data_IF_842038181004
#
_entry.id   IF_842038181004
#
_cell.length_a   1.000
_cell.length_b   1.000
_cell.length_c   1.000
_cell.angle_alpha   90.00
_cell.angle_beta   90.00
_cell.angle_gamma   90.00
#
_symmetry.space_group_name_H-M   'P 1'
#
loop_
_entity.id
_entity.type
_entity.pdbx_description
1 polymer ?
#
# COMPACT_ATOMS: atom_id res chain seq x y z
N UNK A 1 -15.76 -10.23 -14.01
CA UNK A 1 -15.59 -10.69 -12.52
C UNK A 1 -15.72 -9.93 -11.76
N UNK A 2 -16.55 -9.71 -10.78
CA UNK A 2 -16.48 -8.48 -9.75
C UNK A 2 -15.25 -7.65 -9.20
N UNK A 3 -15.58 -6.18 -9.04
CA UNK A 3 -14.24 -5.80 -8.27
C UNK A 3 -14.15 -6.21 -6.94
N UNK A 4 -13.14 -5.86 -6.55
CA UNK A 4 -12.96 -5.45 -5.05
C UNK A 4 -14.13 -4.72 -4.41
N UNK A 5 -14.38 -5.23 -3.24
CA UNK A 5 -15.70 -4.54 -2.26
C UNK A 5 -15.11 -3.71 -1.55
N UNK A 6 -13.59 -3.91 -0.81
CA UNK A 6 -12.96 -3.03 0.14
C UNK A 6 -11.75 -2.90 -0.62
N UNK A 7 -10.67 -1.71 -0.39
CA UNK A 7 -9.56 -1.82 -0.64
C UNK A 7 -8.75 -0.95 1.00
N UNK A 8 -7.77 -2.23 1.16
CA UNK A 8 -7.36 -1.89 2.76
C UNK A 8 -5.66 -1.20 2.28
N UNK A 9 -5.34 -0.34 2.78
CA UNK A 9 -4.33 0.18 2.83
C UNK A 9 -3.43 0.82 3.93
N UNK A 10 -2.07 0.43 3.73
CA UNK A 10 -1.49 0.73 5.02
C UNK A 10 -1.52 2.27 5.00
N UNK A 11 -1.44 2.64 6.21
CA UNK A 11 -0.75 3.97 6.78
C UNK A 11 -0.04 4.16 7.75
N UNK A 12 1.52 4.49 6.72
CA UNK A 12 2.47 4.87 7.75
C UNK A 12 3.23 6.37 8.30
N UNK A 13 2.24 6.97 7.04
CA UNK A 13 2.61 8.40 7.57
C UNK A 13 4.21 8.58 6.85
N UNK A 14 5.21 7.69 6.03
CA UNK A 14 5.99 8.13 5.35
C UNK A 14 5.94 8.30 3.56
N UNK A 15 6.57 9.38 2.95
CA UNK A 15 6.33 9.63 1.64
C UNK A 15 6.37 8.75 0.20
N UNK A 16 6.97 7.28 0.64
CA UNK A 16 6.22 6.26 -0.17
C UNK A 16 5.17 5.65 0.20
N UNK A 17 4.50 5.90 1.12
CA UNK A 17 3.11 5.75 1.83
C UNK A 17 2.13 6.88 1.07
N UNK A 18 2.61 7.79 1.16
CA UNK A 18 1.41 8.86 0.51
C UNK A 18 1.03 8.71 -1.01
N UNK A 19 1.61 8.38 -1.73
CA UNK A 19 1.43 7.40 -3.21
C UNK A 19 0.42 6.19 -2.62
N UNK A 20 1.07 5.38 -1.86
CA UNK A 20 -0.07 4.11 -2.10
C UNK A 20 -1.69 4.54 -1.40
N UNK A 21 -1.58 5.31 -0.28
CA UNK A 21 -3.05 6.09 -0.15
C UNK A 21 -3.74 6.93 -1.34
N UNK A 22 -3.00 7.71 -1.26
CA UNK A 22 -3.71 8.45 -3.04
C UNK A 22 -4.17 7.21 -4.47
N UNK A 23 -3.21 6.45 -4.51
CA UNK A 23 -3.80 4.95 -5.55
C UNK A 23 -4.92 4.68 -4.95
N UNK A 24 -4.92 3.92 -3.44
CA UNK A 24 -5.83 3.37 -3.12
C UNK A 24 -7.24 4.21 -3.00
N UNK A 25 -7.38 5.63 -2.86
CA UNK A 25 -8.52 6.04 -3.05
C UNK A 25 -8.79 5.95 -4.33
N UNK A 26 -7.93 6.49 -5.28
CA UNK A 26 -8.32 6.23 -6.70
C UNK A 26 -9.02 4.49 -7.35
N UNK A 27 -8.63 3.56 -6.63
CA UNK A 27 -9.06 2.62 -6.88
C UNK A 27 -10.16 2.37 -5.95
N UNK A 28 -10.28 2.76 -5.16
CA UNK A 28 -11.95 2.60 -4.06
C UNK A 28 -12.65 3.10 -5.06
N UNK A 29 -12.53 4.57 -5.41
CA UNK A 29 -13.68 5.12 -6.24
C UNK A 29 -14.10 3.98 -7.41
N UNK A 30 -13.14 3.62 -7.98
CA UNK A 30 -13.22 3.07 -9.75
C UNK A 30 -13.90 1.53 -9.34
N UNK A 31 -14.23 1.35 -8.49
CA UNK A 31 -14.97 -0.25 -8.05
C UNK A 31 -16.10 -0.09 -7.20
N UNK A 32 -16.12 1.58 -6.76
CA UNK A 32 -17.17 1.16 -5.83
C UNK A 32 -17.45 0.90 -4.16
N UNK A 33 -15.67 0.53 -3.95
CA UNK A 33 -15.53 0.15 -2.70
C UNK A 33 -15.20 0.98 -1.53
N UNK A 34 -14.80 0.31 -0.27
CA UNK A 34 -15.12 1.05 1.08
C UNK A 34 -13.42 1.19 1.18
N UNK A 35 -12.76 2.35 1.24
CA UNK A 35 -11.20 2.14 1.54
C UNK A 35 -11.14 2.24 3.07
N UNK A 36 -10.25 1.07 3.25
CA UNK A 36 -9.78 1.33 4.58
C UNK A 36 -7.95 1.69 5.25
N UNK A 37 -7.93 2.75 5.71
CA UNK A 37 -6.80 3.58 5.76
C UNK A 37 -6.40 2.47 6.69
N UNK A 38 -5.04 1.86 7.01
CA UNK A 38 -4.84 1.29 8.70
C UNK A 38 -3.67 1.40 8.73
N UNK A 39 -3.35 2.14 10.03
CA UNK A 39 -1.72 2.27 10.75
C UNK A 39 -2.07 1.67 11.82
N UNK A 40 -1.08 1.07 12.04
CA UNK A 40 -0.72 -0.26 12.81
C UNK A 40 0.18 0.51 14.05
N UNK A 41 0.52 0.01 15.31
CA UNK A 41 1.42 0.18 16.31
C UNK A 41 2.02 -0.83 17.36
N UNK A 42 3.16 -0.82 17.71
CA UNK A 42 3.47 -1.56 18.43
C UNK A 42 4.26 -1.30 19.79
N UNK A 43 3.94 -1.61 21.13
CA UNK A 43 3.96 -0.97 22.15
C UNK A 43 5.92 -0.66 22.12
N UNK A 44 6.71 0.76 22.40
CA UNK A 44 7.56 0.70 22.92
C UNK A 44 8.35 -0.98 23.92
N UNK A 45 9.85 -1.37 23.32
CA UNK A 45 9.98 -2.11 23.86
C UNK A 45 9.28 -3.82 23.30
N UNK A 46 8.29 -3.83 22.95
CA UNK A 46 7.33 -4.86 21.86
C UNK A 46 6.46 -5.53 23.06
N UNK A 47 5.70 -6.46 22.49
CA UNK A 47 4.99 -6.84 23.23
C UNK A 47 5.52 -7.87 24.39
N UNK A 48 6.57 -8.08 24.84
CA UNK A 48 7.53 -8.82 25.39
C UNK A 48 7.29 -7.83 26.80
N UNK A 49 7.79 -6.32 26.76
CA UNK A 49 8.12 -6.03 27.44
C UNK A 49 6.67 -5.58 28.10
N UNK A 50 5.97 -4.97 27.17
CA UNK A 50 4.44 -4.60 27.66
C UNK A 50 3.84 -6.18 29.12
N UNK A 51 3.91 -7.05 28.41
CA UNK A 51 3.61 -8.17 29.38
C UNK A 51 4.20 -8.54 30.88
N UNK A 52 5.36 -8.06 30.92
CA UNK A 52 5.98 -7.91 31.51
C UNK A 52 5.47 -6.54 33.04
N UNK A 53 5.26 -5.43 32.42
CA UNK A 53 4.94 -4.42 32.69
C UNK A 53 3.43 -3.56 32.26
N UNK A 54 2.21 -4.06 32.30
CA UNK A 54 1.30 -3.55 31.66
C UNK A 54 0.96 -2.12 32.54
N UNK A 55 0.52 -1.36 31.71
CA UNK A 55 0.14 0.01 31.65
C UNK A 55 -0.93 0.60 31.07
N UNK A 56 -2.08 0.84 32.01
CA UNK A 56 -2.79 0.91 30.58
C UNK A 56 -3.29 2.49 30.41
N UNK A 57 -2.76 3.76 31.27
CA UNK A 57 -2.41 4.40 30.97
C UNK A 57 -0.98 4.73 29.62
N UNK A 58 -0.31 4.16 29.74
CA UNK A 58 0.50 3.82 28.24
C UNK A 58 0.28 3.74 27.09
N UNK A 59 -0.92 2.43 27.36
CA UNK A 59 -1.43 2.12 25.71
C UNK A 59 -2.81 3.23 25.45
N UNK A 60 -3.15 3.47 26.36
CA UNK A 60 -4.10 4.71 25.81
C UNK A 60 -3.08 5.74 24.81
N UNK A 61 -2.18 6.59 25.50
CA UNK A 61 -1.14 7.23 25.05
C UNK A 61 -0.79 6.75 23.63
N UNK A 62 -0.55 5.67 23.36
CA UNK A 62 0.08 4.84 22.67
C UNK A 62 -1.05 5.18 21.51
N UNK A 63 -2.15 4.43 21.61
CA UNK A 63 -3.16 4.26 20.60
C UNK A 63 -3.39 5.87 20.11
N UNK A 64 -3.60 6.38 21.22
CA UNK A 64 -3.67 8.15 20.64
C UNK A 64 -2.78 8.64 19.73
N UNK A 65 -1.79 8.15 20.25
CA UNK A 65 -0.50 8.69 19.35
C UNK A 65 -0.76 8.01 17.36
N UNK A 66 -0.79 6.73 17.66
CA UNK A 66 -1.56 5.90 16.89
C UNK A 66 -2.47 6.58 15.55
N UNK A 67 -3.58 7.19 16.56
CA UNK A 67 -4.88 7.60 15.63
C UNK A 67 -4.49 9.05 15.29
N UNK A 68 -3.78 9.76 16.25
CA UNK A 68 -2.87 10.89 15.56
C UNK A 68 -2.03 10.70 13.92
N UNK A 69 -1.66 9.90 14.23
CA UNK A 69 -0.41 9.59 13.03
C UNK A 69 -1.01 9.01 11.33
N UNK A 70 -2.36 8.45 11.74
CA UNK A 70 -3.35 8.19 10.74
C UNK A 70 -3.66 9.23 10.22
N UNK A 71 -4.52 10.24 11.28
CA UNK A 71 -4.67 11.49 10.83
C UNK A 71 -3.72 12.33 9.87
N UNK A 72 -2.54 12.77 10.26
CA UNK A 72 -1.85 12.90 9.60
C UNK A 72 -1.47 12.81 7.96
N UNK A 73 -1.59 11.40 8.05
CA UNK A 73 -1.09 10.88 6.92
C UNK A 73 -2.31 10.94 6.09
N UNK A 74 -3.31 10.63 6.33
CA UNK A 74 -4.83 11.34 5.69
C UNK A 74 -4.62 12.75 5.73
N UNK A 75 -4.34 13.64 6.06
CA UNK A 75 -4.39 14.67 5.61
C UNK A 75 -3.46 15.23 4.88
N UNK A 76 -2.17 14.57 4.79
CA UNK A 76 -0.81 14.28 4.04
C UNK A 76 -1.37 14.15 2.61
N UNK A 77 -2.17 13.00 2.40
CA UNK A 77 -2.42 12.07 1.18
C UNK A 77 -3.50 13.16 0.54
N UNK A 78 -5.16 13.38 1.11
CA UNK A 78 -5.82 14.12 0.86
C UNK A 78 -6.22 15.47 0.93
N UNK A 79 -5.83 16.17 1.97
CA UNK A 79 -6.01 17.14 2.66
C UNK A 79 -7.22 17.42 3.85
N UNK A 80 -8.02 16.30 3.26
CA UNK A 80 -9.27 15.58 4.29
C UNK A 80 -9.77 14.62 3.78
N UNK A 81 -10.94 13.68 4.30
CA UNK A 81 -11.07 12.71 3.99
C UNK A 81 -12.43 13.07 3.05
N UNK A 82 -12.03 12.39 2.26
CA UNK A 82 -13.40 12.47 0.60
C UNK A 82 -14.81 12.14 1.14
N UNK A 83 -15.07 12.76 0.87
CA UNK A 83 -16.45 12.94 1.49
C UNK A 83 -17.56 12.23 0.42
N UNK A 84 -16.95 11.79 -0.63
CA UNK A 84 -18.12 10.94 -2.36
C UNK A 84 -17.52 9.36 -2.09
N UNK A 85 -16.78 9.25 -0.91
CA UNK A 85 -16.05 7.79 -0.64
C UNK A 85 -16.46 7.21 0.55
N UNK A 86 -16.77 5.89 0.78
CA UNK A 86 -17.03 5.59 2.36
C UNK A 86 -15.64 4.92 2.95
N UNK A 87 -15.15 5.69 3.55
CA UNK A 87 -13.84 5.78 4.55
C UNK A 87 -14.22 5.24 5.83
N UNK A 88 -13.30 4.10 5.85
CA UNK A 88 -13.53 3.52 7.52
C UNK A 88 -11.73 3.48 7.43
N UNK A 89 -11.51 4.61 8.67
CA UNK A 89 -9.76 4.93 9.25
C UNK A 89 -9.63 3.65 10.30
N UNK A 90 -8.59 2.62 10.06
CA UNK A 90 -7.96 1.46 11.53
C UNK A 90 -7.20 1.91 12.05
N UNK A 91 -7.07 1.92 13.24
CA UNK A 91 -5.48 1.75 14.08
C UNK A 91 -5.56 0.39 14.85
N UNK A 92 -4.74 -0.66 14.51
CA UNK A 92 -4.60 -1.83 15.34
C UNK A 92 -3.73 -2.16 15.72
N UNK A 93 -2.86 -2.77 16.85
CA UNK A 93 -1.64 -3.28 17.45
C UNK A 93 -1.56 -4.08 16.82
N UNK A 94 -0.21 -4.32 16.22
CA UNK A 94 0.68 -5.48 15.99
C UNK A 94 1.49 -5.05 14.40
N UNK A 95 2.09 -6.38 14.45
CA UNK A 95 3.16 -6.37 13.00
C UNK A 95 2.50 -5.56 12.08
N UNK A 96 2.78 -4.97 11.31
CA UNK A 96 2.23 -4.04 10.09
C UNK A 96 1.53 -5.37 9.19
N UNK A 97 2.73 -6.03 8.68
CA UNK A 97 2.27 -7.04 7.67
C UNK A 97 1.70 -8.05 8.55
N UNK A 98 1.63 -8.33 9.52
CA UNK A 98 0.44 -9.68 10.37
C UNK A 98 -0.77 -9.12 9.79
N UNK A 99 -0.84 -7.72 10.76
CA UNK A 99 -2.20 -6.88 10.83
C UNK A 99 -2.91 -6.66 9.65
N UNK A 100 -1.85 -6.21 8.27
CA UNK A 100 -3.11 -6.03 7.48
C UNK A 100 -3.47 -7.05 6.57
N UNK A 101 -2.64 -8.06 6.47
CA UNK A 101 -3.15 -9.50 5.48
C UNK A 101 -4.14 -10.72 6.88
N UNK A 102 -4.58 -10.05 8.20
CA UNK A 102 -5.58 -10.18 8.85
C UNK A 102 -6.87 -9.54 8.26
N UNK A 103 -6.73 -8.37 8.21
CA UNK A 103 -7.88 -7.62 7.81
C UNK A 103 -8.67 -7.55 6.53
N UNK A 104 -7.67 -7.83 5.86
CA UNK A 104 -7.45 -7.92 4.23
C UNK A 104 -7.75 -9.74 3.95
N UNK A 105 -8.46 -10.45 4.79
CA UNK A 105 -8.61 -11.91 4.52
C UNK A 105 -10.02 -12.32 3.55
N UNK A 106 -10.60 -11.33 3.12
CA UNK A 106 -11.27 -11.76 2.23
C UNK A 106 -11.02 -11.89 0.66
N UNK A 107 -11.35 -12.69 0.13
CA UNK A 107 -10.92 -12.80 -1.52
C UNK A 107 -11.17 -11.82 -2.24
N UNK A 108 -12.24 -11.08 -1.98
CA UNK A 108 -12.75 -10.44 -2.79
C UNK A 108 -12.40 -8.70 -2.08
N UNK A 109 -11.12 -8.77 -1.23
CA UNK A 109 -10.64 -7.42 -0.79
C UNK A 109 -9.37 -7.41 -2.09
N UNK A 110 -8.70 -5.83 -1.79
CA UNK A 110 -7.43 -5.17 -2.32
C UNK A 110 -6.83 -5.26 -1.55
N UNK A 111 -5.73 -5.04 -1.66
CA UNK A 111 -4.69 -4.93 -0.20
C UNK A 111 -3.25 -3.91 -0.78
N UNK A 112 -3.55 -2.57 -0.47
CA UNK A 112 -2.31 -2.00 -0.62
C UNK A 112 -1.59 -1.32 -0.36
N UNK A 113 -0.05 -1.79 -0.54
CA UNK A 113 1.00 -1.70 0.29
C UNK A 113 2.35 -0.44 -0.39
N UNK A 114 2.83 0.26 0.16
CA UNK A 114 3.74 0.83 -0.28
C UNK A 114 5.07 0.07 -0.18
N UNK A 115 6.07 0.43 -1.26
CA UNK A 115 7.18 -0.48 -0.99
C UNK A 115 8.05 -0.21 -0.41
N UNK A 116 7.61 1.27 0.16
CA UNK A 116 8.75 1.16 0.79
C UNK A 116 9.99 2.64 0.85
N UNK A 117 10.97 2.62 1.50
CA UNK A 117 11.70 4.23 1.01
C UNK A 117 12.59 4.34 0.10
N UNK A 118 12.87 5.28 -0.84
CA UNK A 118 13.94 5.69 -1.58
C UNK A 118 15.70 5.26 -1.49
N UNK A 119 15.86 3.87 -1.96
CA UNK A 119 17.76 3.59 -1.97
C UNK A 119 17.59 3.14 -3.52
N UNK A 120 19.02 3.52 -4.30
CA UNK A 120 19.37 2.80 -5.66
C UNK A 120 19.15 1.71 -5.23
N UNK A 121 19.73 0.74 -4.22
CA UNK A 121 19.46 -0.64 -3.97
C UNK A 121 17.66 -1.21 -4.08
N UNK A 122 17.06 -0.31 -2.95
CA UNK A 122 15.90 -0.88 -2.78
C UNK A 122 15.02 -0.51 -4.15
N UNK A 123 14.67 -0.27 -5.02
CA UNK A 123 14.24 -0.11 -6.32
C UNK A 123 13.77 -1.38 -6.59
N UNK A 124 14.56 -3.00 -6.51
CA UNK A 124 14.13 -4.17 -6.77
C UNK A 124 13.39 -4.97 -5.93
N UNK A 125 14.14 -4.39 -4.54
CA UNK A 125 13.31 -4.94 -3.43
C UNK A 125 12.16 -4.16 -2.64
N UNK A 126 11.07 -4.93 -2.84
CA UNK A 126 9.87 -4.44 -1.91
C UNK A 126 10.25 -4.55 -0.30
N UNK A 127 9.63 -3.45 0.50
CA UNK A 127 10.20 -2.97 2.02
C UNK A 127 9.49 -4.73 2.83
N UNK A 128 10.23 -4.92 4.25
CA UNK A 128 9.37 -5.88 4.55
C UNK A 128 8.25 -6.22 4.84
N UNK A 129 7.14 -4.92 5.40
CA UNK A 129 5.63 -5.00 5.23
C UNK A 129 5.27 -5.78 3.94
N UNK A 130 5.85 -5.24 2.30
CA UNK A 130 4.95 -5.34 1.44
C UNK A 130 5.57 -6.72 0.68
N UNK A 131 6.55 -7.28 1.09
CA UNK A 131 6.60 -8.73 1.44
C UNK A 131 6.40 -10.09 1.75
N UNK A 132 6.36 -9.16 3.21
CA UNK A 132 5.78 -10.26 3.86
C UNK A 132 3.77 -10.29 3.65
N UNK A 133 3.15 -8.77 3.13
CA UNK A 133 1.93 -9.01 2.21
C UNK A 133 1.53 -9.66 1.06
N UNK A 134 2.58 -9.58 0.58
CA UNK A 134 2.58 -10.56 -1.08
C UNK A 134 2.70 -11.93 -0.58
N UNK A 135 3.56 -12.71 0.11
CA UNK A 135 3.48 -13.49 0.66
C UNK A 135 2.48 -13.78 1.61
N UNK A 136 2.18 -13.45 2.27
CA UNK A 136 0.88 -13.99 3.20
C UNK A 136 -0.73 -13.45 3.07
N UNK A 137 -0.95 -12.73 2.08
CA UNK A 137 -2.22 -12.43 2.22
C UNK A 137 -2.66 -13.24 1.07
N UNK A 138 -4.59 -13.19 1.82
CA UNK A 138 -5.12 -14.46 0.90
C UNK A 138 -6.57 -13.62 -0.31
N UNK A 139 -5.54 -12.37 -0.75
CA UNK A 139 -6.47 -11.57 -1.63
C UNK A 139 -5.02 -10.96 -2.26
N UNK A 140 -5.71 -10.33 -3.56
CA UNK A 140 -4.60 -9.63 -4.77
C UNK A 140 -4.41 -8.49 -3.34
N UNK A 141 -3.09 -8.42 -3.82
CA UNK A 141 -1.90 -7.25 -3.13
C UNK A 141 -1.54 -6.88 -4.33
N UNK A 142 -1.47 -5.20 -4.15
CA UNK A 142 -0.57 -4.05 -5.06
C UNK A 142 0.29 -3.80 -4.08
N UNK A 143 1.76 -3.54 -5.07
CA UNK A 143 2.67 -2.98 -4.35
C UNK A 143 2.97 -1.61 -4.86
N UNK A 144 2.78 -0.72 -4.42
CA UNK A 144 3.01 1.17 -5.08
C UNK A 144 4.48 1.23 -4.47
N UNK A 145 5.00 1.53 -6.24
CA UNK A 145 6.45 2.34 -5.79
C UNK A 145 6.07 3.83 -4.72
N UNK A 146 7.18 4.05 -4.33
CA UNK A 146 7.01 5.70 -4.16
C UNK A 146 7.36 7.19 -5.29
N UNK A 147 6.78 7.68 -5.44
CA UNK A 147 6.53 8.53 -6.47
C UNK A 147 7.82 9.41 -6.66
N UNK A 148 8.76 9.16 -7.62
CA UNK A 148 9.50 9.87 -7.93
C UNK A 148 9.28 11.59 -7.99
N UNK A 149 9.70 11.89 -7.41
CA UNK A 149 9.64 13.40 -7.63
C UNK A 149 10.84 13.87 -8.41
N UNK A 150 9.97 14.19 -9.77
CA UNK A 150 11.36 14.55 -11.11
C UNK A 150 11.28 16.16 -10.82
N UNK A 151 11.99 16.26 -10.63
CA UNK A 151 12.86 18.04 -10.58
C UNK A 151 11.87 19.24 -11.57
N UNK A 152 11.73 18.48 -12.23
CA UNK A 152 11.14 18.73 -13.60
C UNK A 152 9.75 18.80 -13.65
N UNK A 153 9.18 20.00 -13.40
CA UNK A 153 7.33 19.96 -13.60
C UNK A 153 7.04 20.12 -15.26
N UNK A 154 6.60 19.32 -16.12
CA UNK A 154 6.19 19.30 -17.29
C UNK A 154 5.54 18.54 -18.32
N UNK A 155 5.94 17.03 -17.62
CA UNK A 155 5.63 15.38 -18.12
C UNK A 155 4.89 15.16 -16.80
N UNK A 156 3.64 14.31 -16.84
CA UNK A 156 3.39 13.15 -16.16
C UNK A 156 4.01 12.32 -16.04
N UNK A 157 4.38 11.19 -14.96
CA UNK A 157 5.59 10.40 -14.42
C UNK A 157 5.15 9.16 -15.94
N UNK A 158 5.49 8.57 -16.67
CA UNK A 158 5.74 7.46 -17.29
C UNK A 158 5.33 6.27 -16.88
N UNK A 159 4.78 6.28 -15.17
CA UNK A 159 4.19 5.13 -14.84
C UNK A 159 2.56 5.32 -14.71
N UNK A 160 2.34 6.45 -15.19
CA UNK A 160 0.82 6.74 -15.82
C UNK A 160 0.42 6.45 -16.91
N UNK A 161 1.21 6.28 -18.01
CA UNK A 161 0.82 5.67 -19.23
C UNK A 161 1.08 3.97 -18.91
N UNK A 162 2.21 3.11 -17.99
CA UNK A 162 1.87 1.77 -18.00
C UNK A 162 0.54 1.41 -17.42
N UNK A 163 -0.14 2.07 -16.04
CA UNK A 163 -1.23 1.52 -15.51
C UNK A 163 -2.74 1.56 -15.89
N UNK A 164 -2.49 2.86 -17.30
CA UNK A 164 -3.95 2.49 -18.03
C UNK A 164 -4.15 1.59 -19.09
N UNK A 165 -2.90 0.82 -19.55
CA UNK A 165 -2.86 -0.16 -20.36
C UNK A 165 -3.65 -1.36 -19.19
N UNK A 166 -4.83 -1.94 -19.08
CA UNK A 166 -5.13 -3.22 -18.73
C UNK A 166 -4.37 -4.13 -19.27
N UNK A 167 -3.76 -4.75 -19.18
CA UNK A 167 -2.57 -6.04 -19.62
C UNK A 167 -3.83 -6.78 -19.81
N UNK A 168 -4.48 -7.53 -21.49
CA UNK A 168 -5.57 -8.33 -21.36
C UNK A 168 -4.89 -9.74 -21.65
N UNK A 169 -5.20 -10.76 -21.43
CA UNK A 169 -4.66 -12.16 -21.58
C UNK A 169 -3.88 -12.26 -22.89
N UNK A 170 -4.25 -11.68 -24.07
CA UNK A 170 -3.99 -11.31 -25.34
C UNK A 170 -2.98 -10.27 -25.21
N UNK A 171 -2.68 -9.52 -24.53
CA UNK A 171 -1.14 -8.55 -24.56
C UNK A 171 -0.02 -9.52 -24.11
N UNK A 172 0.01 -10.63 -23.08
CA UNK A 172 0.80 -11.41 -22.44
C UNK A 172 1.82 -12.29 -23.49
N UNK A 173 0.18 -12.75 -24.64
CA UNK A 173 0.97 -13.92 -25.51
C UNK A 173 1.73 -12.95 -26.97
N UNK A 174 1.42 -11.88 -26.76
CA UNK A 174 1.93 -11.42 -28.32
C UNK A 174 3.32 -11.06 -27.70
N UNK A 175 3.69 -10.56 -26.74
CA UNK A 175 5.47 -10.45 -26.36
C UNK A 175 6.09 -11.80 -26.01
N UNK A 176 5.67 -12.92 -26.22
CA UNK A 176 6.23 -14.40 -26.00
C UNK A 176 6.84 -14.63 -27.40
N UNK A 177 6.49 -13.95 -28.70
CA UNK A 177 6.74 -14.43 -29.66
C UNK A 177 8.08 -13.59 -30.54
N UNK A 178 8.37 -12.83 -29.99
CA UNK A 178 9.35 -11.75 -31.01
C UNK A 178 10.74 -12.02 -30.47
N UNK A 179 11.62 -13.15 -30.50
CA UNK A 179 12.81 -13.07 -29.71
C UNK A 179 13.51 -14.60 -30.64
N UNK A 180 13.70 -14.76 -31.77
CA UNK A 180 14.58 -15.30 -32.57
C UNK A 180 14.95 -14.91 -34.03
N UNK A 181 16.20 -14.82 -34.39
CA UNK A 181 16.79 -14.75 -35.57
C UNK A 181 16.84 -13.08 -35.29
N UNK A 182 18.94 -13.20 -35.61
CA UNK A 182 19.96 -13.57 -36.51
C UNK A 182 20.98 -12.94 -36.02
N UNK A 183 21.90 -13.27 -36.21
CA UNK A 183 23.61 -13.52 -35.49
C UNK A 183 24.12 -13.06 -36.94
N UNK A 184 24.58 -12.23 -37.48
CA UNK A 184 25.53 -11.88 -37.97
C UNK A 184 26.76 -11.13 -37.96
N UNK A 185 27.97 -11.69 -36.95
CA UNK A 185 29.06 -11.11 -37.33
C UNK A 185 29.99 -11.41 -38.47
N UNK A 186 30.09 -10.09 -39.24
CA UNK A 186 31.50 -10.42 -40.77
C UNK A 186 32.03 -9.15 -40.48
#
# INVERSE_FOLDING_TARGET
>A
MSGPRRVIVGASGSPGNLGALRYAEHLARAYDAVLIPVHTWIPPGGDTAERHSPCIQLRSLWTDDAWERLRDAIDAAWGQLPADLPVRPMVERGAPGRVLTVIASDPGDLLVVGTGRRGTLTRVCPGRVSRYCLAHARCPVLAVPPATVSPHAGHGPLWWVFWHRTLTPDDVLRDGGAGRGGSRYA
#
